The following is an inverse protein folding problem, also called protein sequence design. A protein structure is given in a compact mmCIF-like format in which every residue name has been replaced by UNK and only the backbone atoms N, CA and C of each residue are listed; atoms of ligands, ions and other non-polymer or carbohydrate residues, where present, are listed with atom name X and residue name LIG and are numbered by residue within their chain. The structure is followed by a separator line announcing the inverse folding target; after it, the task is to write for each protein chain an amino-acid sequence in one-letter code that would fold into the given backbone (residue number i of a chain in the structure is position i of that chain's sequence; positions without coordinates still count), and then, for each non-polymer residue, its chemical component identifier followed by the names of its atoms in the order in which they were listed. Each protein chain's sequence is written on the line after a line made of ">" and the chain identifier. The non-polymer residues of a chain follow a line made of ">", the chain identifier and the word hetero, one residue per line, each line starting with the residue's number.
data_IF_881392946541
#
_entry.id   IF_881392946541
#
_cell.length_a   1.000
_cell.length_b   1.000
_cell.length_c   1.000
_cell.angle_alpha   90.00
_cell.angle_beta   90.00
_cell.angle_gamma   90.00
#
_symmetry.space_group_name_H-M   'P 1'
#
loop_
_entity.id
_entity.type
_entity.pdbx_description
1 polymer ?
#
# COMPACT_ATOMS: atom_id res chain seq x y z
N UNK A 1 14.59 7.53 -13.74
CA UNK A 1 12.69 7.29 -13.81
C UNK A 1 11.83 8.54 -13.97
N UNK A 2 12.16 9.79 -14.32
CA UNK A 2 11.07 10.75 -14.69
C UNK A 2 10.59 10.19 -15.53
N UNK A 3 11.19 9.43 -17.03
CA UNK A 3 10.50 8.79 -18.01
C UNK A 3 9.34 8.53 -17.68
N UNK A 4 9.87 6.92 -16.95
CA UNK A 4 8.58 6.13 -16.53
C UNK A 4 7.35 6.87 -16.35
N UNK A 5 7.39 7.37 -14.89
CA UNK A 5 6.66 8.18 -14.69
C UNK A 5 5.37 8.65 -15.84
N UNK A 6 6.20 9.95 -16.26
CA UNK A 6 5.36 10.52 -17.19
C UNK A 6 4.51 9.98 -18.31
N UNK A 7 5.17 8.32 -18.73
CA UNK A 7 4.08 7.41 -19.91
C UNK A 7 3.59 6.56 -19.18
N UNK A 8 3.38 5.97 -17.85
CA UNK A 8 2.50 4.88 -17.68
C UNK A 8 1.31 4.53 -18.11
N UNK A 9 1.25 3.59 -18.88
CA UNK A 9 0.11 2.80 -19.58
C UNK A 9 -0.51 2.33 -18.63
N UNK A 10 -1.96 1.63 -19.21
CA UNK A 10 -2.95 0.83 -18.74
C UNK A 10 -1.89 -0.50 -18.35
N UNK A 11 -1.01 -0.46 -19.14
CA UNK A 11 -0.93 -2.48 -19.07
C UNK A 11 0.49 -2.44 -18.13
N UNK A 12 1.22 -1.31 -17.34
CA UNK A 12 1.68 -1.23 -16.55
C UNK A 12 1.06 -1.45 -15.14
N UNK A 13 0.15 -0.72 -14.76
CA UNK A 13 -0.82 -0.96 -13.80
C UNK A 13 -1.33 -2.03 -13.87
N UNK A 14 -1.49 -3.16 -14.93
CA UNK A 14 -2.31 -4.20 -15.02
C UNK A 14 -1.13 -5.44 -14.29
N UNK A 15 0.31 -4.88 -15.11
CA UNK A 15 1.28 -5.77 -14.41
C UNK A 15 1.31 -5.41 -12.62
N UNK A 16 1.34 -4.37 -12.61
CA UNK A 16 1.53 -3.90 -10.70
C UNK A 16 0.79 -4.38 -9.80
N UNK A 17 -0.70 -4.67 -10.55
CA UNK A 17 -1.62 -5.27 -10.19
C UNK A 17 -1.85 -6.84 -9.44
N UNK A 18 -1.12 -7.30 -10.85
CA UNK A 18 -0.61 -8.67 -10.51
C UNK A 18 0.54 -9.34 -9.63
N UNK A 19 1.43 -8.18 -9.68
CA UNK A 19 2.27 -8.55 -8.44
C UNK A 19 1.88 -8.04 -7.43
N UNK A 20 1.20 -6.87 -7.45
CA UNK A 20 0.79 -7.03 -5.84
C UNK A 20 -0.17 -8.15 -5.24
N UNK A 21 -0.95 -8.64 -6.04
CA UNK A 21 -1.32 -9.66 -5.76
C UNK A 21 -1.02 -11.30 -5.55
N UNK A 22 0.00 -11.71 -6.34
CA UNK A 22 1.21 -12.67 -5.89
C UNK A 22 2.08 -12.13 -4.73
N UNK A 23 2.99 -11.26 -4.44
CA UNK A 23 3.12 -10.88 -3.63
C UNK A 23 2.57 -11.08 -2.42
N UNK A 24 1.21 -10.68 -2.19
CA UNK A 24 0.59 -10.59 -0.98
C UNK A 24 -0.19 -12.00 -0.65
N UNK A 25 -0.12 -13.09 -1.77
CA UNK A 25 -0.35 -14.53 -1.76
C UNK A 25 0.87 -14.91 -0.97
N UNK A 26 1.77 -14.58 -1.39
CA UNK A 26 3.13 -14.91 -0.62
C UNK A 26 3.26 -14.84 0.40
N UNK A 27 3.18 -13.89 0.92
CA UNK A 27 3.37 -13.26 2.21
C UNK A 27 2.34 -13.70 3.12
N UNK A 28 0.64 -13.90 2.68
CA UNK A 28 -0.24 -14.15 3.32
C UNK A 28 0.06 -16.06 3.30
N UNK A 29 0.63 -16.38 2.19
CA UNK A 29 0.95 -18.13 2.82
C UNK A 29 1.31 -17.98 3.68
N UNK A 30 2.87 -17.36 3.79
CA UNK A 30 3.74 -17.36 5.12
C UNK A 30 3.45 -16.86 5.93
N UNK A 31 2.57 -16.27 6.35
CA UNK A 31 2.15 -15.99 7.63
C UNK A 31 1.05 -16.81 8.36
N UNK A 32 0.34 -17.44 7.23
CA UNK A 32 -0.37 -18.56 7.60
C UNK A 32 -0.17 -20.16 7.76
N UNK A 33 0.78 -20.39 6.80
CA UNK A 33 1.34 -22.09 6.94
C UNK A 33 2.80 -21.68 7.53
N UNK A 34 3.66 -21.09 7.27
CA UNK A 34 4.91 -21.33 7.64
C UNK A 34 5.73 -20.15 8.75
N UNK A 35 4.98 -19.25 8.82
CA UNK A 35 5.73 -18.78 10.50
C UNK A 35 4.19 -18.00 10.78
N UNK A 36 3.30 -18.52 11.55
CA UNK A 36 2.41 -17.87 11.83
C UNK A 36 2.20 -16.92 12.95
N UNK A 37 2.26 -16.01 13.26
CA UNK A 37 2.33 -15.14 14.21
C UNK A 37 1.87 -15.46 15.66
N UNK A 38 1.23 -16.28 15.64
CA UNK A 38 0.54 -16.69 17.01
C UNK A 38 0.74 -18.06 17.29
N UNK A 39 0.98 -18.51 18.62
CA UNK A 39 0.89 -20.35 18.84
C UNK A 39 -0.26 -21.17 18.46
N UNK A 40 -1.27 -20.21 18.73
CA UNK A 40 -2.21 -20.87 18.49
C UNK A 40 -2.77 -21.14 17.14
N UNK A 41 -2.08 -20.66 16.26
CA UNK A 41 -2.09 -20.37 14.80
C UNK A 41 -1.30 -21.97 14.64
N UNK A 42 -0.22 -21.97 14.91
CA UNK A 42 0.46 -23.58 14.60
C UNK A 42 -0.19 -24.88 14.98
N UNK A 43 -0.79 -24.71 16.16
CA UNK A 43 -1.55 -26.10 16.44
C UNK A 43 -2.86 -25.80 15.79
N UNK A 44 -3.17 -25.04 15.09
CA UNK A 44 -4.86 -24.69 14.66
C UNK A 44 -4.91 -25.96 13.76
N UNK A 45 -5.80 -26.67 13.52
CA UNK A 45 -6.49 -27.17 12.30
C UNK A 45 -6.81 -26.42 10.86
N UNK A 46 -5.24 -27.33 9.88
CA UNK A 46 -5.72 -26.66 8.72
C UNK A 46 -6.55 -26.10 7.75
N UNK A 47 -8.14 -26.33 8.48
CA UNK A 47 -9.43 -25.40 7.80
C UNK A 47 -9.16 -24.26 8.42
N UNK A 48 -8.97 -24.07 9.60
CA UNK A 48 -8.26 -22.02 10.07
C UNK A 48 -7.23 -21.56 9.46
N UNK A 49 -5.97 -22.29 9.47
CA UNK A 49 -4.78 -21.73 8.54
C UNK A 49 -5.63 -21.37 7.31
N UNK A 50 -6.42 -22.13 6.36
CA UNK A 50 -7.00 -21.82 5.18
C UNK A 50 -8.06 -21.04 5.24
N UNK A 51 -8.62 -20.51 6.27
CA UNK A 51 -9.74 -19.29 6.17
C UNK A 51 -8.97 -18.34 6.46
N UNK A 52 -7.62 -18.45 7.49
CA UNK A 52 -7.02 -17.24 7.57
C UNK A 52 -6.19 -17.10 6.12
N UNK A 53 -5.35 -18.04 6.00
CA UNK A 53 -5.18 -17.29 4.23
C UNK A 53 -6.09 -16.68 3.29
N UNK A 54 -7.46 -17.19 2.98
CA UNK A 54 -8.50 -17.10 2.26
C UNK A 54 -9.06 -15.33 2.57
N UNK A 55 -8.74 -15.35 4.41
CA UNK A 55 -9.89 -13.93 4.23
C UNK A 55 -8.50 -12.44 4.30
N UNK A 56 -6.93 -13.43 4.41
CA UNK A 56 -6.18 -12.16 4.34
C UNK A 56 -6.00 -11.70 2.45
N UNK A 57 -6.55 -12.83 1.48
CA UNK A 57 -6.36 -12.42 0.32
C UNK A 57 -7.46 -11.85 -0.24
N UNK A 58 -8.73 -11.75 0.68
CA UNK A 58 -9.88 -11.15 0.43
C UNK A 58 -9.49 -9.77 1.05
N UNK A 59 -8.60 -9.40 2.08
CA UNK A 59 -8.04 -8.21 2.70
C UNK A 59 -7.44 -7.60 1.81
N UNK A 60 -6.01 -8.15 0.53
CA UNK A 60 -5.69 -7.47 0.22
C UNK A 60 -6.20 -7.00 -1.02
N UNK A 61 -7.59 -7.24 -1.36
CA UNK A 61 -8.09 -7.04 -2.63
C UNK A 61 -9.02 -6.27 -2.12
N UNK A 62 -9.40 -5.72 -0.96
CA UNK A 62 -10.41 -4.75 -0.94
C UNK A 62 -9.35 -3.54 -0.43
N UNK A 63 -8.26 -4.15 0.23
CA UNK A 63 -7.57 -2.71 0.67
C UNK A 63 -6.97 -1.69 -0.69
N UNK A 64 -6.60 -2.43 -1.59
CA UNK A 64 -6.26 -2.38 -2.93
C UNK A 64 -7.43 -0.98 -3.41
N UNK A 65 -8.47 -1.82 -3.44
CA UNK A 65 -10.45 -0.75 -4.07
C UNK A 65 -10.03 0.33 -2.80
N UNK A 66 -10.13 0.01 -1.42
CA UNK A 66 -10.37 1.13 -0.21
C UNK A 66 -9.47 2.72 -0.74
N UNK A 67 -8.14 2.09 -0.50
CA UNK A 67 -6.93 2.91 -0.54
C UNK A 67 -7.08 3.42 -2.06
N UNK A 68 -7.55 2.81 -3.48
CA UNK A 68 -7.60 4.01 -3.84
C UNK A 68 -8.42 5.06 -4.10
N UNK A 69 -9.80 4.75 -4.02
CA UNK A 69 -10.86 5.08 -3.70
C UNK A 69 -11.17 6.48 -2.67
N UNK A 70 -10.46 6.08 -0.96
CA UNK A 70 -10.04 6.71 -0.39
C UNK A 70 -9.01 8.15 -0.97
N UNK A 71 -7.88 7.49 -1.97
CA UNK A 71 -6.71 8.87 -2.44
C UNK A 71 -7.95 9.40 -3.43
N UNK A 72 -8.59 9.05 -3.99
CA UNK A 72 -9.36 9.76 -4.89
C UNK A 72 -10.43 10.71 -4.36
N UNK A 73 -11.05 10.76 -3.41
CA UNK A 73 -12.27 10.94 -2.56
C UNK A 73 -11.19 12.28 -2.04
N UNK A 74 -9.46 11.95 -1.36
CA UNK A 74 -8.89 13.40 -1.21
C UNK A 74 -8.37 13.85 -2.09
N UNK A 75 -8.32 13.60 -3.32
CA UNK A 75 -8.23 14.06 -4.50
C UNK A 75 -9.29 15.18 -5.00
N UNK A 76 -10.16 14.71 -4.75
CA UNK A 76 -11.45 15.39 -5.27
C UNK A 76 -11.81 16.75 -3.80
N UNK A 77 -11.20 16.26 -2.90
CA UNK A 77 -11.74 17.73 -1.90
C UNK A 77 -10.51 18.41 -2.01
N UNK A 78 -9.46 18.26 -2.20
CA UNK A 78 -7.94 19.05 -2.53
C UNK A 78 -8.21 19.63 -3.83
N UNK A 79 -8.86 19.44 -5.16
CA UNK A 79 -8.82 19.83 -5.71
C UNK A 79 -9.99 21.32 -6.21
N UNK A 80 -10.78 20.45 -5.12
CA UNK A 80 -12.17 21.61 -4.92
C UNK A 80 -12.01 22.65 -3.89
N UNK A 81 -10.89 22.70 -3.03
CA UNK A 81 -10.25 23.79 -2.09
C UNK A 81 -9.15 24.01 -2.58
N UNK A 82 -8.70 24.16 -3.94
CA UNK A 82 -7.90 24.73 -4.50
C UNK A 82 -8.01 25.23 -5.98
N UNK A 83 -9.35 25.24 -6.01
CA UNK A 83 -9.12 25.45 -7.51
C UNK A 83 -9.05 25.80 -8.23
N UNK A 84 -8.89 24.37 -8.92
CA UNK A 84 -7.72 22.99 -9.44
C UNK A 84 -8.67 22.95 -10.85
N UNK A 85 -8.55 23.05 -11.68
CA UNK A 85 -9.44 22.10 -12.82
C UNK A 85 -9.26 20.52 -12.82
N UNK A 86 -10.19 19.99 -13.09
CA UNK A 86 -10.46 18.55 -13.06
C UNK A 86 -9.33 17.99 -13.86
N UNK A 87 -8.59 17.32 -13.17
CA UNK A 87 -8.10 16.15 -14.15
C UNK A 87 -8.33 14.99 -14.51
N UNK A 88 -7.75 13.88 -15.82
CA UNK A 88 -8.83 13.00 -16.27
C UNK A 88 -8.57 12.08 -14.97
N UNK A 89 -9.89 11.59 -14.30
CA UNK A 89 -10.31 10.38 -13.82
C UNK A 89 -9.51 9.36 -13.44
N UNK A 90 -9.17 8.74 -15.04
CA UNK A 90 -8.65 7.61 -15.38
C UNK A 90 -7.11 7.41 -15.26
N UNK A 91 -6.41 8.78 -15.24
CA UNK A 91 -4.96 8.59 -14.68
C UNK A 91 -4.79 9.17 -13.54
N UNK A 92 -5.60 10.23 -12.95
CA UNK A 92 -5.91 9.95 -11.37
C UNK A 92 -5.73 8.79 -10.65
N UNK A 93 -6.41 8.05 -11.23
CA UNK A 93 -7.43 6.75 -10.33
C UNK A 93 -5.75 5.96 -10.55
N UNK A 94 -5.35 5.90 -11.55
CA UNK A 94 -4.05 4.80 -12.35
C UNK A 94 -2.97 5.26 -11.52
N UNK A 95 -2.58 6.73 -11.11
CA UNK A 95 -1.71 7.17 -10.08
C UNK A 95 -1.80 6.15 -8.49
N UNK A 96 -2.91 6.36 -8.22
CA UNK A 96 -2.98 5.56 -6.98
C UNK A 96 -3.36 4.06 -6.79
N UNK A 97 -3.84 3.63 -7.64
CA UNK A 97 -3.40 2.21 -8.23
C UNK A 97 -2.07 1.41 -7.95
N UNK A 98 -1.17 2.45 -8.78
CA UNK A 98 -0.05 2.59 -9.38
C UNK A 98 1.41 2.85 -7.92
N UNK A 99 0.68 3.64 -7.26
CA UNK A 99 1.35 3.63 -5.95
C UNK A 99 0.76 2.83 -4.56
N UNK A 100 -0.19 2.21 -4.61
CA UNK A 100 -0.61 1.39 -3.94
C UNK A 100 0.03 -0.27 -3.59
N UNK A 101 -0.23 -0.33 -5.24
CA UNK A 101 0.56 -1.48 -5.63
C UNK A 101 2.13 -1.40 -5.24
N UNK A 102 3.57 -0.26 -6.13
CA UNK A 102 4.38 -0.35 -5.73
C UNK A 102 4.59 -0.43 -4.43
N UNK A 103 3.69 0.76 -3.71
CA UNK A 103 4.46 0.54 -2.25
C UNK A 103 4.29 -0.95 -1.60
N UNK A 104 3.51 -1.25 -1.95
CA UNK A 104 3.02 -2.44 -0.82
C UNK A 104 3.68 -4.12 -1.19
N UNK A 105 4.10 -3.75 -2.76
CA UNK A 105 5.30 -4.83 -3.15
C UNK A 105 6.64 -4.53 -2.73
N UNK A 106 6.79 -3.27 -2.31
CA UNK A 106 8.07 -3.64 -2.14
C UNK A 106 8.11 -3.66 -0.02
N UNK A 107 7.38 -3.06 0.62
CA UNK A 107 6.73 -3.23 1.72
C UNK A 107 6.79 -4.68 2.00
N UNK A 108 6.00 -5.47 1.43
CA UNK A 108 5.50 -6.81 1.66
C UNK A 108 6.84 -7.74 1.75
N UNK A 109 8.01 -7.71 0.76
CA UNK A 109 9.24 -7.94 0.26
C UNK A 109 9.70 -7.85 1.50
N UNK A 110 10.17 -6.73 1.55
CA UNK A 110 10.87 -6.40 2.98
C UNK A 110 10.11 -7.12 4.43
N UNK A 111 9.13 -6.81 4.33
CA UNK A 111 8.22 -7.34 5.61
C UNK A 111 8.48 -9.15 5.24
N UNK A 112 8.72 -9.89 4.29
CA UNK A 112 8.78 -11.08 4.37
C UNK A 112 10.07 -11.50 4.74
N UNK A 113 11.15 -10.74 4.04
CA UNK A 113 12.74 -11.00 4.93
C UNK A 113 12.99 -10.99 6.23
N UNK A 114 11.94 -9.76 7.07
CA UNK A 114 12.32 -9.63 8.27
C UNK A 114 12.00 -11.16 8.75
N UNK A 115 10.13 -11.86 8.39
CA UNK A 115 9.83 -12.73 8.81
C UNK A 115 10.54 -13.97 8.67
N UNK A 116 11.25 -13.83 7.48
CA UNK A 116 12.15 -15.21 7.17
C UNK A 116 13.79 -15.14 8.44
N UNK A 117 14.09 -14.32 8.72
CA UNK A 117 15.56 -13.92 9.04
C UNK A 117 14.95 -13.93 10.77
N UNK A 118 13.64 -13.01 10.96
CA UNK A 118 13.59 -12.99 12.40
C UNK A 118 12.69 -14.96 12.71
N UNK A 119 12.41 -15.69 12.01
CA UNK A 119 12.41 -16.94 12.38
C UNK A 119 10.43 -16.41 12.84
N UNK A 120 9.85 -15.56 12.30
CA UNK A 120 8.73 -15.35 12.70
C UNK A 120 8.09 -14.06 13.42
N UNK A 121 8.99 -14.22 14.07
CA UNK A 121 9.22 -13.15 15.62
C UNK A 121 9.56 -11.57 15.44
N UNK A 122 8.61 -11.05 14.78
CA UNK A 122 8.41 -9.85 14.28
C UNK A 122 8.62 -8.75 15.66
N UNK A 123 9.51 -7.86 15.91
CA UNK A 123 8.87 -7.17 17.31
C UNK A 123 8.00 -5.85 16.91
N UNK A 124 7.22 -4.82 17.51
CA UNK A 124 6.56 -4.18 17.21
C UNK A 124 7.39 -2.92 16.40
N UNK A 125 8.84 -2.74 16.97
CA UNK A 125 9.51 -1.71 16.40
C UNK A 125 9.89 -1.78 14.68
N UNK A 126 10.15 -3.04 14.59
CA UNK A 126 10.06 -3.65 13.02
C UNK A 126 8.95 -3.22 12.57
N UNK A 127 7.35 -3.87 13.49
CA UNK A 127 6.35 -3.27 12.41
C UNK A 127 6.49 -2.04 12.48
N UNK A 128 6.54 -1.00 13.39
CA UNK A 128 5.74 0.53 13.61
C UNK A 128 7.15 1.00 12.47
N UNK A 129 7.92 0.30 12.23
CA UNK A 129 9.23 0.96 11.21
C UNK A 129 8.72 1.05 9.53
N UNK A 130 8.01 -0.81 9.24
CA UNK A 130 7.21 -0.90 8.18
C UNK A 130 6.37 -0.13 7.85
N UNK A 131 5.88 0.19 8.79
CA UNK A 131 4.18 1.23 8.49
C UNK A 131 4.74 2.44 8.32
N UNK A 132 5.68 2.98 9.15
CA UNK A 132 6.36 4.79 8.81
C UNK A 132 6.68 4.30 7.58
N UNK A 133 8.01 3.69 6.67
CA UNK A 133 8.40 3.59 5.57
C UNK A 133 7.23 3.04 4.36
N UNK A 134 6.33 2.58 4.70
CA UNK A 134 5.09 2.39 3.67
C UNK A 134 4.13 3.85 3.43
N UNK A 135 4.24 4.54 4.39
CA UNK A 135 3.56 5.86 4.67
C UNK A 135 4.13 6.90 3.91
N UNK A 136 5.67 6.95 3.93
CA UNK A 136 6.57 7.84 3.18
C UNK A 136 6.72 7.07 1.60
N UNK A 137 7.03 6.20 1.52
CA UNK A 137 7.28 5.66 -0.02
C UNK A 137 5.82 6.00 -0.40
N UNK A 138 4.60 6.00 -0.10
CA UNK A 138 3.16 6.00 -0.59
C UNK A 138 3.21 7.48 -1.16
N UNK A 139 3.57 8.33 -0.07
CA UNK A 139 3.51 9.95 -0.25
C UNK A 139 4.43 10.13 -0.93
N UNK A 140 5.43 9.70 -1.53
CA UNK A 140 6.92 10.42 -2.84
C UNK A 140 6.03 9.06 -3.69
N UNK A 141 5.49 8.27 -4.08
CA UNK A 141 5.30 7.87 -5.28
C UNK A 141 4.08 8.69 -5.51
N UNK A 142 2.83 9.45 -5.07
CA UNK A 142 1.94 10.06 -5.04
C UNK A 142 2.13 11.51 -5.54
N UNK A 143 3.28 12.13 -4.80
CA UNK A 143 4.05 13.54 -5.18
C UNK A 143 4.39 13.00 -6.81
N UNK A 144 5.38 11.90 -6.59
CA UNK A 144 5.81 11.86 -7.95
C UNK A 144 4.77 11.44 -9.63
N UNK A 145 4.16 10.96 -9.55
CA UNK A 145 2.52 11.00 -10.34
C UNK A 145 2.07 12.00 -10.65
N UNK A 146 1.38 12.50 -9.88
CA UNK A 146 1.14 13.77 -9.86
C UNK A 146 2.10 14.96 -10.53
N UNK A 147 2.78 15.02 -10.52
CA UNK A 147 4.09 15.89 -11.25
C UNK A 147 4.55 15.21 -12.10
N UNK A 148 4.67 14.08 -12.39
CA UNK A 148 5.22 13.83 -13.69
C UNK A 148 4.31 13.15 -14.59
N UNK A 149 3.07 12.79 -13.99
CA UNK A 149 2.03 12.04 -15.18
C UNK A 149 1.19 13.01 -14.98
N UNK A 150 0.95 13.85 -14.22
CA UNK A 150 -0.30 14.43 -14.51
C UNK A 150 -0.08 16.16 -13.99
N UNK A 151 1.49 16.29 -14.16
CA UNK A 151 1.84 17.89 -14.69
C UNK A 151 1.37 18.59 -13.75
N UNK A 152 0.90 18.48 -12.29
CA UNK A 152 0.56 19.29 -11.41
C UNK A 152 1.04 19.07 -10.02
N UNK A 153 2.33 20.08 -10.01
CA UNK A 153 3.12 20.19 -8.57
C UNK A 153 2.38 20.16 -7.72
N UNK A 154 1.46 21.60 -7.52
CA UNK A 154 1.00 22.08 -6.06
C UNK A 154 -0.11 20.79 -5.30
N UNK A 155 -0.93 20.69 -6.30
CA UNK A 155 -2.34 19.51 -6.54
C UNK A 155 -1.02 18.11 -5.36
N UNK A 156 -0.41 18.10 -6.43
CA UNK A 156 0.48 16.60 -5.95
C UNK A 156 1.07 16.66 -4.22
N UNK A 157 1.72 17.65 -3.89
CA UNK A 157 2.26 18.42 -2.67
C UNK A 157 1.23 17.99 -1.49
N UNK A 158 -0.38 18.60 -2.09
CA UNK A 158 -0.95 18.56 -0.95
C UNK A 158 -1.45 17.55 -0.59
N UNK A 159 -1.83 16.92 -1.65
CA UNK A 159 -2.39 15.22 -1.57
C UNK A 159 -1.26 14.41 -1.04
N UNK A 160 0.08 14.25 -1.45
CA UNK A 160 1.24 13.39 -0.98
C UNK A 160 1.49 13.97 1.08
N UNK A 161 1.00 15.14 1.21
CA UNK A 161 1.05 15.54 2.44
C UNK A 161 -0.22 14.74 3.49
N UNK A 162 -1.06 14.99 3.04
CA UNK A 162 -3.01 14.42 3.50
C UNK A 162 -2.65 12.89 3.90
N UNK A 163 -2.14 12.24 2.58
CA UNK A 163 -2.06 11.12 2.74
C UNK A 163 -1.26 10.44 3.60
N UNK A 164 0.27 10.87 3.44
CA UNK A 164 1.30 11.01 4.49
C UNK A 164 0.60 10.96 5.93
N UNK A 165 -0.16 11.92 6.38
CA UNK A 165 -0.43 12.17 7.65
C UNK A 165 -1.71 11.26 7.86
N UNK A 166 -2.76 10.64 7.07
CA UNK A 166 -3.54 9.53 6.64
C UNK A 166 -3.09 8.30 7.36
N UNK A 167 -1.92 7.83 6.56
CA UNK A 167 -1.34 6.93 6.96
C UNK A 167 -0.59 6.47 8.09
N UNK A 168 0.58 7.91 8.79
CA UNK A 168 0.43 7.79 9.91
C UNK A 168 0.01 7.82 10.96
N UNK A 169 -1.56 8.35 11.32
CA UNK A 169 -2.20 8.22 12.17
C UNK A 169 -2.44 6.94 12.65
N UNK A 170 -2.50 5.45 12.03
CA UNK A 170 -2.36 4.48 12.78
C UNK A 170 -1.17 3.80 13.59
N UNK A 171 -0.02 4.50 12.94
CA UNK A 171 1.24 4.53 13.43
C UNK A 171 1.29 5.33 14.88
N UNK A 172 1.10 6.70 14.83
CA UNK A 172 0.32 7.39 16.21
C UNK A 172 -0.13 6.10 17.09
N UNK A 173 -1.06 6.36 16.67
CA UNK A 173 -2.09 4.96 18.00
C UNK A 173 -1.77 3.88 18.31
N UNK A 174 -0.22 2.93 17.64
CA UNK A 174 0.26 2.03 17.80
C UNK A 174 1.26 2.43 18.97
N UNK A 175 2.07 3.73 18.93
CA UNK A 175 3.27 4.06 19.62
C UNK A 175 3.09 4.77 21.03
N UNK A 176 1.69 5.10 21.18
CA UNK A 176 0.97 5.84 22.71
C UNK A 176 0.30 4.86 23.55
N UNK A 177 0.70 3.77 23.18
CA UNK A 177 0.49 2.49 23.56
C UNK A 177 1.03 1.41 24.42
#
# INVERSE_FOLDING_TARGET
>A
MKNWFSQVKATDTKIWIILYLIVGAVLSYFVAFIYPPKKILIDAPATVQWVTFGSSMIGVVLALFVTTYIGYFVYWLAQHFMDVPLLDKKQVKRSFYLTTCISDVIINFVHLILVIITGGFLQTAATTTLSVLSALLMAILIYAFFVYLLQNIKLGRVIAVVILVLNLLPVVGQILK
#
